data_IF_626897583471
#
_entry.id   IF_626897583471
#
_cell.length_a   1.000
_cell.length_b   1.000
_cell.length_c   1.000
_cell.angle_alpha   90.00
_cell.angle_beta   90.00
_cell.angle_gamma   90.00
#
_symmetry.space_group_name_H-M   'P 1'
#
loop_
_entity.id
_entity.type
_entity.pdbx_description
1 polymer ?
#
# COMPACT_ATOMS: atom_id res chain seq x y z
N UNK A 1 0.13 -17.85 -1.16
CA UNK A 1 2.08 -17.75 -1.54
C UNK A 1 2.59 -16.43 -0.73
N UNK A 2 3.33 -16.39 0.11
CA UNK A 2 3.69 -15.26 0.97
C UNK A 2 4.91 -15.29 1.44
N UNK A 3 5.97 -16.14 1.17
CA UNK A 3 6.99 -16.53 1.72
C UNK A 3 8.53 -16.00 0.87
N UNK A 4 9.70 -16.06 0.76
CA UNK A 4 10.99 -16.19 0.54
C UNK A 4 11.19 -17.37 0.31
N UNK A 5 12.31 -18.48 -0.10
CA UNK A 5 13.04 -19.37 -0.53
C UNK A 5 13.26 -19.86 0.99
N UNK A 6 13.06 -19.66 2.02
CA UNK A 6 13.48 -19.29 3.36
C UNK A 6 12.03 -19.28 3.83
N UNK A 7 11.01 -18.94 3.43
CA UNK A 7 9.59 -19.58 4.89
C UNK A 7 9.38 -17.58 4.96
N UNK A 8 10.03 -17.08 4.90
CA UNK A 8 9.78 -15.78 5.61
C UNK A 8 9.47 -14.37 4.60
N UNK A 9 7.99 -14.01 5.63
CA UNK A 9 6.96 -12.87 4.80
C UNK A 9 8.38 -11.66 4.59
N UNK A 10 8.65 -11.67 3.28
CA UNK A 10 9.75 -10.32 2.85
C UNK A 10 8.97 -8.91 3.35
N UNK A 11 7.74 -8.72 3.06
CA UNK A 11 7.17 -7.76 3.62
C UNK A 11 7.15 -7.20 5.33
N UNK A 12 7.62 -8.22 6.22
CA UNK A 12 8.27 -7.96 7.38
C UNK A 12 9.63 -7.94 7.76
N UNK A 13 10.37 -7.76 6.85
CA UNK A 13 11.80 -7.53 7.11
C UNK A 13 12.54 -6.47 7.01
N UNK A 14 11.55 -5.11 6.22
CA UNK A 14 11.95 -4.13 5.80
C UNK A 14 12.84 -2.62 6.81
N UNK A 15 12.68 -3.33 7.78
CA UNK A 15 13.39 -2.60 8.88
C UNK A 15 14.96 -2.35 9.44
N UNK A 16 15.29 -3.81 9.60
CA UNK A 16 17.10 -4.42 9.24
C UNK A 16 16.78 -5.67 8.00
N UNK A 17 16.81 -5.32 7.27
CA UNK A 17 17.26 -6.61 6.04
C UNK A 17 18.57 -6.29 6.23
N UNK A 18 19.03 -8.24 5.46
CA UNK A 18 20.15 -8.68 6.04
C UNK A 18 20.77 -8.82 3.97
N UNK A 19 21.93 -8.22 3.67
CA UNK A 19 22.59 -8.24 2.37
C UNK A 19 22.29 -9.58 2.24
N UNK A 20 22.71 -10.88 2.85
CA UNK A 20 22.74 -12.26 2.97
C UNK A 20 21.21 -13.01 2.85
N UNK A 21 21.00 -12.49 3.76
CA UNK A 21 19.31 -12.90 4.06
C UNK A 21 18.13 -12.08 3.27
N UNK A 22 18.00 -11.01 2.86
CA UNK A 22 16.97 -10.25 2.21
C UNK A 22 17.41 -9.48 1.45
N UNK A 23 18.26 -10.13 0.43
CA UNK A 23 19.31 -8.74 -0.35
C UNK A 23 18.58 -8.11 -1.36
N UNK A 24 17.20 -8.48 -2.11
CA UNK A 24 16.16 -7.52 -2.42
C UNK A 24 15.80 -6.40 -1.35
N UNK A 25 15.46 -6.85 -0.38
CA UNK A 25 15.02 -5.54 0.28
C UNK A 25 16.47 -4.65 0.88
N UNK A 26 17.30 -5.49 1.55
CA UNK A 26 18.95 -4.37 1.52
C UNK A 26 18.90 -3.52 0.09
N UNK A 27 19.27 -3.88 -0.69
CA UNK A 27 19.62 -3.54 -1.88
C UNK A 27 18.17 -2.34 -2.78
N UNK A 28 16.97 -2.51 -2.26
CA UNK A 28 15.84 -1.39 -2.72
C UNK A 28 16.08 -0.78 -1.74
N UNK A 29 16.19 -0.76 -0.33
CA UNK A 29 16.65 0.64 0.75
C UNK A 29 18.04 1.17 0.07
N UNK A 30 18.79 0.89 0.09
CA UNK A 30 20.32 1.10 -0.48
C UNK A 30 20.01 2.23 -1.59
N UNK A 31 19.23 1.74 -2.78
CA UNK A 31 18.89 2.60 -3.99
C UNK A 31 17.78 3.73 -3.28
N UNK A 32 16.72 3.43 -2.71
CA UNK A 32 15.91 4.82 -2.13
C UNK A 32 17.08 5.65 -1.34
N UNK A 33 17.67 5.22 -0.16
CA UNK A 33 18.96 5.95 0.18
C UNK A 33 20.06 6.66 -0.70
N UNK A 34 20.24 5.76 -1.72
CA UNK A 34 20.97 6.71 -2.79
C UNK A 34 20.55 7.86 -3.67
N UNK A 35 19.04 7.27 -4.13
CA UNK A 35 18.37 8.52 -4.55
C UNK A 35 18.22 9.87 -4.09
N UNK A 36 18.02 9.76 -2.37
CA UNK A 36 17.84 11.05 -1.06
C UNK A 36 19.16 11.54 -1.42
N UNK A 37 20.26 10.67 -1.12
CA UNK A 37 21.48 11.19 -1.16
C UNK A 37 22.12 12.05 -2.35
N UNK A 38 21.08 11.83 -3.65
CA UNK A 38 21.21 12.59 -4.50
C UNK A 38 20.06 13.59 -4.94
N UNK A 39 19.60 14.02 -3.96
CA UNK A 39 18.32 15.05 -4.11
C UNK A 39 17.38 14.77 -4.74
N UNK A 40 17.15 13.18 -5.46
CA UNK A 40 16.27 12.54 -6.05
C UNK A 40 15.32 11.80 -5.14
N UNK A 41 14.90 12.01 -4.46
CA UNK A 41 13.98 11.44 -3.29
C UNK A 41 12.75 11.17 -3.59
N UNK A 42 12.04 10.01 -3.82
CA UNK A 42 10.75 9.31 -4.36
C UNK A 42 9.78 10.14 -4.07
N UNK A 43 8.74 10.48 -4.59
CA UNK A 43 7.91 11.77 -4.71
C UNK A 43 6.70 10.76 -3.71
N UNK A 44 6.43 10.08 -3.98
CA UNK A 44 5.76 8.49 -4.14
C UNK A 44 5.96 7.19 -4.08
N UNK A 45 5.86 6.14 -3.49
CA UNK A 45 6.35 4.54 -3.05
C UNK A 45 4.73 3.69 -3.00
N UNK A 46 5.29 3.05 -3.39
CA UNK A 46 3.89 1.95 -4.14
C UNK A 46 4.05 0.53 -4.06
N UNK A 47 4.08 -0.38 -2.67
CA UNK A 47 4.04 -1.72 -2.70
C UNK A 47 3.29 -2.66 -3.21
N UNK A 48 3.13 -3.50 -4.40
CA UNK A 48 2.04 -3.54 -4.45
C UNK A 48 1.73 -5.30 -4.41
N UNK A 49 0.33 -5.46 -3.83
CA UNK A 49 0.07 -6.80 -3.13
C UNK A 49 -1.03 -7.08 -3.99
N UNK A 50 -1.73 -8.35 -3.62
CA UNK A 50 -2.79 -9.07 -4.10
C UNK A 50 -3.31 -9.57 -2.33
N UNK A 51 -5.06 -9.19 -2.64
CA UNK A 51 -5.66 -9.27 -1.01
C UNK A 51 -6.65 -10.21 -1.62
N UNK A 52 -6.37 -11.35 -0.82
CA UNK A 52 -7.31 -12.71 -0.84
C UNK A 52 -8.56 -12.63 0.01
N UNK A 53 -9.19 -11.42 0.29
CA UNK A 53 -10.40 -11.61 1.29
C UNK A 53 -11.05 -10.54 1.14
N UNK A 54 -11.27 -9.12 0.82
CA UNK A 54 -11.41 -7.53 0.49
C UNK A 54 -11.82 -8.15 -1.51
N UNK A 55 -12.85 -7.48 -2.13
CA UNK A 55 -12.80 -7.24 -3.31
C UNK A 55 -12.51 -5.76 -3.71
N UNK A 56 -12.26 -5.78 -4.99
CA UNK A 56 -11.78 -4.51 -5.47
C UNK A 56 -10.06 -4.22 -5.53
N UNK A 57 -10.04 -2.83 -5.42
CA UNK A 57 -8.37 -2.56 -5.27
C UNK A 57 -8.72 -1.06 -4.19
N UNK A 58 -8.12 -0.86 -3.55
CA UNK A 58 -7.68 0.02 -2.34
C UNK A 58 -6.14 0.07 -2.08
N UNK A 59 -6.26 1.60 -1.18
CA UNK A 59 -4.44 1.54 -0.16
C UNK A 59 -4.60 1.55 0.96
N UNK A 60 -3.83 1.19 1.50
CA UNK A 60 -2.91 1.79 3.07
C UNK A 60 -2.05 2.57 3.20
N UNK A 61 -2.11 3.82 3.43
CA UNK A 61 -1.34 4.49 3.61
C UNK A 61 -0.61 4.86 5.02
N UNK A 62 -0.02 5.69 5.61
CA UNK A 62 0.67 6.33 6.83
C UNK A 62 0.18 7.57 7.36
N UNK A 63 -0.56 7.88 8.50
CA UNK A 63 -0.87 8.88 9.06
C UNK A 63 -0.58 8.95 10.74
N UNK A 64 -0.07 9.78 11.05
CA UNK A 64 0.49 9.55 12.90
C UNK A 64 -0.70 10.04 13.06
N UNK A 65 -1.39 10.92 12.68
CA UNK A 65 -2.85 11.53 13.70
C UNK A 65 -3.89 10.45 13.65
N UNK A 66 -4.29 9.52 12.54
CA UNK A 66 -5.14 8.54 12.55
C UNK A 66 -4.65 7.25 13.26
N UNK A 67 -3.32 7.42 13.46
CA UNK A 67 -2.68 6.08 14.40
C UNK A 67 -2.61 6.46 15.73
N UNK A 68 -2.55 7.54 16.52
CA UNK A 68 -2.66 8.27 17.42
C UNK A 68 -4.22 8.47 18.33
N UNK A 69 -5.65 8.76 17.24
CA UNK A 69 -6.51 8.99 17.16
C UNK A 69 -7.42 7.54 17.99
N UNK A 70 -7.31 6.62 17.24
CA UNK A 70 -7.11 5.02 17.45
C UNK A 70 -6.65 4.33 18.62
N UNK A 71 -5.47 5.23 19.47
CA UNK A 71 -4.68 4.50 20.54
C UNK A 71 -5.04 5.13 21.21
N UNK A 72 -6.33 6.02 21.30
CA UNK A 72 -6.76 6.77 22.59
C UNK A 72 -5.43 7.38 23.02
N UNK A 73 -4.68 8.05 22.59
CA UNK A 73 -3.39 8.48 23.57
C UNK A 73 -4.19 9.86 23.89
N UNK A 74 -3.74 10.19 24.79
CA UNK A 74 -4.04 11.92 25.68
C UNK A 74 -3.27 12.93 25.17
N UNK A 75 -1.93 12.79 24.42
CA UNK A 75 -1.25 13.18 23.53
C UNK A 75 -1.82 14.11 22.59
N UNK A 76 -2.06 15.69 22.91
CA UNK A 76 -2.63 16.95 22.53
C UNK A 76 -2.32 16.45 21.03
N UNK A 77 -3.34 16.01 20.29
CA UNK A 77 -3.18 16.03 18.34
C UNK A 77 -2.92 17.13 17.82
N UNK A 78 -3.05 18.60 18.77
CA UNK A 78 -3.40 19.90 18.41
C UNK A 78 -2.00 20.72 18.02
N UNK A 79 -1.04 19.77 18.20
CA UNK A 79 0.24 20.21 17.85
C UNK A 79 1.10 19.69 17.07
N UNK A 80 0.68 18.40 16.76
CA UNK A 80 1.48 17.83 15.76
C UNK A 80 0.98 18.66 14.20
N UNK A 81 1.29 19.24 13.06
CA UNK A 81 1.70 19.35 12.21
C UNK A 81 1.71 18.08 11.17
N UNK A 82 0.79 17.55 10.33
CA UNK A 82 1.43 16.68 9.27
C UNK A 82 0.43 16.63 8.24
N UNK A 83 1.58 16.54 7.18
CA UNK A 83 1.37 16.71 5.85
C UNK A 83 0.04 15.28 4.97
N UNK A 84 -1.05 16.35 4.85
CA UNK A 84 -2.11 15.52 4.50
C UNK A 84 -2.18 15.04 2.49
N UNK A 85 -0.83 15.00 2.33
CA UNK A 85 -0.43 15.02 0.89
C UNK A 85 -0.92 13.28 0.52
N UNK A 86 -0.55 12.58 1.71
CA UNK A 86 -0.78 11.07 1.66
C UNK A 86 -2.29 10.86 1.31
N UNK A 87 -3.49 11.56 1.36
CA UNK A 87 -4.65 11.26 0.90
C UNK A 87 -4.84 11.75 -0.77
N UNK A 88 -3.73 12.31 -1.32
CA UNK A 88 -3.72 12.52 -3.18
C UNK A 88 -3.32 11.14 -3.90
N UNK A 89 -3.48 10.76 -3.81
CA UNK A 89 -3.34 9.29 -4.82
C UNK A 89 -4.41 8.42 -4.51
N UNK A 90 -5.16 8.22 -3.23
CA UNK A 90 -6.41 7.87 -3.30
C UNK A 90 -7.44 8.67 -3.50
N UNK A 91 -7.86 9.82 -3.56
CA UNK A 91 -8.47 10.42 -4.25
C UNK A 91 -8.42 11.09 -5.92
N UNK A 92 -7.49 10.70 -6.39
CA UNK A 92 -7.19 10.57 -8.00
C UNK A 92 -7.95 9.08 -8.19
N UNK A 93 -7.17 8.19 -7.76
CA UNK A 93 -7.88 6.74 -7.85
C UNK A 93 -9.60 6.50 -7.77
N UNK A 94 -9.94 6.92 -6.43
CA UNK A 94 -11.65 7.31 -6.30
C UNK A 94 -11.89 7.52 -7.63
N UNK A 95 -11.87 9.21 -8.09
CA UNK A 95 -12.28 9.87 -9.29
C UNK A 95 -12.05 9.07 -10.69
N UNK A 96 -10.62 8.20 -11.15
CA UNK A 96 -10.53 7.63 -12.22
C UNK A 96 -10.58 6.27 -12.83
N UNK A 97 -10.05 5.49 -11.50
CA UNK A 97 -10.65 4.39 -11.62
C UNK A 97 -11.69 3.04 -10.91
N UNK A 98 -12.70 2.85 -12.09
CA UNK A 98 -13.96 2.24 -11.45
C UNK A 98 -13.76 1.14 -10.49
N UNK A 99 -12.38 0.60 -10.03
CA UNK A 99 -12.05 -0.55 -9.29
C UNK A 99 -11.76 -0.17 -8.21
N UNK A 100 -11.44 1.01 -7.71
CA UNK A 100 -10.93 1.69 -6.05
C UNK A 100 -11.72 2.24 -5.73
N UNK A 101 -12.07 1.58 -4.13
CA UNK A 101 -12.59 1.61 -3.54
C UNK A 101 -11.94 2.43 -2.28
N UNK A 102 -12.59 3.81 -2.31
CA UNK A 102 -12.05 5.05 -0.99
C UNK A 102 -12.17 4.47 0.35
N UNK A 103 -13.65 3.94 0.29
CA UNK A 103 -13.91 3.40 1.41
C UNK A 103 -13.03 2.02 2.50
N UNK A 104 -12.88 1.64 1.76
CA UNK A 104 -11.69 0.54 1.69
C UNK A 104 -9.99 0.78 2.44
N UNK A 105 -10.07 1.94 2.26
CA UNK A 105 -8.63 2.51 1.92
C UNK A 105 -8.73 2.73 3.86
N UNK A 106 -6.72 2.58 4.41
CA UNK A 106 -7.19 3.23 5.64
C UNK A 106 -5.49 3.57 5.72
N UNK A 107 -5.10 4.72 6.98
CA UNK A 107 -3.66 5.33 6.85
C UNK A 107 -3.39 5.21 8.40
N UNK A 108 -3.73 3.86 9.42
CA UNK A 108 -3.64 3.82 10.08
C UNK A 108 -2.28 2.81 10.06
N UNK A 109 -1.61 3.19 11.13
CA UNK A 109 0.03 2.14 11.59
C UNK A 109 -0.14 1.05 11.97
N UNK A 110 -0.40 -0.19 12.39
CA UNK A 110 -0.69 -0.78 13.26
C UNK A 110 0.87 -1.25 13.83
N UNK A 111 1.30 -1.66 15.26
CA UNK A 111 2.62 -1.93 15.63
C UNK A 111 3.25 -3.28 14.78
N UNK A 112 2.21 -4.10 14.31
CA UNK A 112 2.43 -5.40 13.35
C UNK A 112 2.83 -5.53 12.39
N UNK A 113 2.66 -4.01 11.56
CA UNK A 113 3.15 -3.58 10.81
C UNK A 113 4.68 -2.55 10.08
N UNK A 114 5.04 -2.55 11.29
CA UNK A 114 6.25 -1.10 11.67
C UNK A 114 7.11 -1.76 10.88
N UNK A 115 7.50 -2.92 10.02
CA UNK A 115 8.40 -3.45 9.73
C UNK A 115 7.75 -3.99 7.99
N UNK A 116 6.84 -3.36 7.33
CA UNK A 116 6.40 -3.26 6.34
C UNK A 116 7.57 -2.08 5.41
N UNK A 117 7.34 -2.60 4.13
CA UNK A 117 7.73 -1.72 2.83
C UNK A 117 7.50 0.12 3.26
N UNK A 118 6.39 0.36 3.43
CA UNK A 118 4.93 0.98 3.26
C UNK A 118 5.84 2.47 4.62
N UNK A 119 5.53 1.29 5.84
CA UNK A 119 5.93 2.19 6.85
C UNK A 119 7.31 2.19 6.63
N UNK A 120 8.49 1.48 7.02
CA UNK A 120 9.99 2.09 6.35
C UNK A 120 9.74 3.10 5.96
N UNK A 121 9.48 2.93 4.67
CA UNK A 121 9.59 3.78 3.31
C UNK A 121 9.26 5.41 4.14
N UNK A 122 7.87 5.38 4.51
CA UNK A 122 6.94 6.70 5.35
C UNK A 122 8.16 7.29 6.13
N UNK A 123 8.42 6.26 7.28
CA UNK A 123 9.58 6.76 8.48
C UNK A 123 10.70 7.21 8.46
N UNK A 124 11.51 6.01 7.18
CA UNK A 124 13.26 6.78 7.30
C UNK A 124 13.37 7.43 6.64
N UNK A 125 12.61 7.52 5.34
CA UNK A 125 13.14 7.86 4.12
C UNK A 125 12.10 9.44 3.88
N UNK A 126 10.84 9.91 4.55
CA UNK A 126 10.00 10.59 4.36
C UNK A 126 9.40 10.60 3.55
N UNK A 127 8.92 9.60 2.98
CA UNK A 127 7.99 9.83 1.56
C UNK A 127 6.78 9.71 2.32
N UNK A 128 6.04 10.80 2.28
CA UNK A 128 4.69 10.97 3.20
C UNK A 128 3.69 10.03 2.27
N UNK A 129 4.18 10.03 0.90
CA UNK A 129 2.81 9.55 -0.20
C UNK A 129 3.36 7.89 -0.07
N UNK A 130 3.84 7.21 0.99
CA UNK A 130 3.91 6.02 0.77
C UNK A 130 2.82 5.27 1.03
N UNK A 131 2.82 3.99 0.24
CA UNK A 131 1.55 2.99 0.44
C UNK A 131 1.88 1.58 -0.10
N UNK A 132 0.60 0.94 0.44
CA UNK A 132 0.19 -0.49 0.00
C UNK A 132 -0.51 -0.45 -0.72
N UNK A 133 -0.55 -0.79 -2.04
CA UNK A 133 -1.73 -1.36 -3.02
C UNK A 133 -2.28 -2.54 -2.87
N UNK A 134 -3.69 -2.89 -2.40
CA UNK A 134 -3.88 -4.07 -2.15
C UNK A 134 -5.04 -4.56 -3.52
N UNK A 135 -4.72 -5.23 -4.46
CA UNK A 135 -6.07 -5.59 -5.42
C UNK A 135 -6.64 -7.10 -5.42
N UNK A 136 -7.95 -6.53 -5.25
CA UNK A 136 -8.29 -8.20 -4.89
C UNK A 136 -8.13 -9.90 -6.15
N UNK A 137 -7.72 -10.66 -5.25
CA UNK A 137 -7.54 -11.99 -6.30
C UNK A 137 -9.12 -12.48 -6.03
N UNK A 138 -10.17 -11.83 -5.29
CA UNK A 138 -11.96 -12.21 -5.53
C UNK A 138 -12.66 -11.35 -6.58
N UNK A 139 -11.99 -10.57 -7.37
CA UNK A 139 -12.53 -9.54 -8.51
C UNK A 139 -13.11 -8.09 -8.33
N UNK A 140 -13.89 -7.95 -8.55
CA UNK A 140 -14.66 -6.57 -8.44
C UNK A 140 -15.81 -6.81 -7.89
N UNK A 141 -16.61 -5.70 -7.09
CA UNK A 141 -17.77 -5.77 -7.06
C UNK A 141 -18.53 -4.66 -7.14
N UNK A 142 -17.79 -3.71 -7.81
CA UNK A 142 -18.68 -2.34 -8.34
C UNK A 142 -17.62 -2.15 -9.84
N UNK A 143 -18.13 -1.27 -10.80
CA UNK A 143 -17.32 -0.86 -11.65
C UNK A 143 -17.56 -1.65 -13.18
N UNK A 144 -17.13 -1.55 -13.98
CA UNK A 144 -17.22 -2.38 -16.02
C UNK A 144 -16.84 -3.63 -15.45
N UNK A 145 -15.96 -3.75 -14.27
CA UNK A 145 -15.25 -5.09 -13.87
C UNK A 145 -15.55 -5.89 -12.82
N UNK A 146 -17.21 -5.58 -12.51
CA UNK A 146 -17.76 -6.28 -11.57
C UNK A 146 -18.47 -7.86 -12.01
N UNK A 147 -17.13 -8.94 -10.99
CA UNK A 147 -17.80 -10.18 -11.33
C UNK A 147 -19.58 -10.36 -10.70
N UNK A 148 -20.56 -10.60 -11.40
CA UNK A 148 -21.59 -10.70 -10.78
C UNK A 148 -21.77 -12.40 -9.82
N UNK A 149 -22.33 -12.22 -8.81
CA UNK A 149 -21.69 -13.24 -7.75
C UNK A 149 -23.19 -14.46 -8.71
N UNK A 150 -23.03 -14.30 -9.85
CA UNK A 150 -24.33 -14.78 -10.43
C UNK A 150 -24.10 -16.50 -10.81
N UNK A 151 -24.02 -17.32 -9.96
CA UNK A 151 -24.10 -19.18 -10.17
C UNK A 151 -23.65 -19.54 -11.70
N UNK A 152 -22.45 -19.63 -11.94
CA UNK A 152 -22.43 -20.85 -13.36
C UNK A 152 -22.34 -20.44 -15.19
N UNK A 153 -21.50 -18.89 -14.86
CA UNK A 153 -20.87 -19.01 -16.22
C UNK A 153 -19.50 -18.01 -15.83
N UNK A 154 -18.48 -18.66 -16.55
CA UNK A 154 -17.22 -17.62 -17.02
C UNK A 154 -17.45 -16.57 -17.68
N UNK A 155 -17.49 -15.26 -17.68
CA UNK A 155 -17.10 -14.27 -17.68
C UNK A 155 -15.82 -13.65 -18.11
N UNK A 156 -15.90 -14.80 -19.72
CA UNK A 156 -14.52 -14.18 -20.76
C UNK A 156 -14.48 -12.93 -20.68
N UNK A 157 -13.00 -13.17 -20.34
CA UNK A 157 -12.66 -11.44 -21.01
C UNK A 157 -12.90 -11.67 -22.55
N UNK A 158 -14.30 -11.43 -23.59
CA UNK A 158 -13.27 -10.79 -24.68
C UNK A 158 -13.29 -9.45 -24.09
N UNK A 159 -12.07 -8.69 -24.59
CA UNK A 159 -12.23 -7.21 -25.29
C UNK A 159 -12.23 -7.20 -26.44
N UNK A 160 -13.44 -7.31 -27.07
CA UNK A 160 -13.79 -6.61 -28.68
C UNK A 160 -13.52 -5.24 -28.94
N UNK A 161 -12.20 -5.36 -29.15
CA UNK A 161 -11.39 -4.55 -30.21
C UNK A 161 -12.08 -4.04 -31.17
N UNK A 162 -13.20 -2.86 -31.36
CA UNK A 162 -13.57 -2.67 -32.59
C UNK A 162 -13.34 -0.96 -32.71
N UNK A 163 -12.45 -0.65 -34.01
CA UNK A 163 -11.93 0.67 -34.58
C UNK A 163 -13.28 1.50 -34.50
#
# INVERSE_FOLDING_TARGET
HRCSLRGEDLNRQWLSPSAHLQPTIYHAKGLLYYLSSIGRSPVVFCDFHGHSQKKNVFLYGCSIKETLWQAESTVGTSNLSEDVSYRTLPKILDKLAPAFTMSSCSFVVEKSRASTARVVVWREMGVSRSYTMESSYCGCNQGPYQVCDAVGYPCFLYTSSTL
#
